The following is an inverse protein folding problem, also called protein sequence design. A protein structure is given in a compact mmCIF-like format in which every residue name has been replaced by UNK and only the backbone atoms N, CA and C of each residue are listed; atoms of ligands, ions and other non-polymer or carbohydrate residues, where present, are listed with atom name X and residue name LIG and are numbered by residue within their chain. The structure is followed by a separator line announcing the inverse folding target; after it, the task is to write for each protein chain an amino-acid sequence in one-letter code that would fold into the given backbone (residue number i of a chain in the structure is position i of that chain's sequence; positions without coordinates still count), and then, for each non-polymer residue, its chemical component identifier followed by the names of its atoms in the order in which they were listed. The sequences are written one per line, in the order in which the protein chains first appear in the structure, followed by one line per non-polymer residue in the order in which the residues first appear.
data_IF_807550008156
#
_entry.id   IF_807550008156
#
_cell.length_a   1.000
_cell.length_b   1.000
_cell.length_c   1.000
_cell.angle_alpha   90.00
_cell.angle_beta   90.00
_cell.angle_gamma   90.00
#
_symmetry.space_group_name_H-M   'P 1'
#
loop_
_entity.id
_entity.type
_entity.pdbx_description
1 polymer ?
#
# COMPACT_ATOMS: atom_id res chain seq x y z
N UNK A 1 1.01 13.39 19.32
CA UNK A 1 -0.18 13.16 18.61
C UNK A 1 0.08 12.38 17.39
N UNK A 2 -0.19 10.86 17.28
CA UNK A 2 -0.69 10.47 16.12
C UNK A 2 -1.53 11.08 15.33
N UNK A 3 -1.22 11.70 13.92
CA UNK A 3 -2.48 12.04 13.32
C UNK A 3 -3.42 11.46 12.56
N UNK A 4 -4.34 11.19 13.47
CA UNK A 4 -5.13 9.65 12.83
C UNK A 4 -5.64 10.05 11.21
N UNK A 5 -6.11 11.30 11.06
CA UNK A 5 -6.41 11.26 9.68
C UNK A 5 -5.59 11.20 8.63
N UNK A 6 -4.54 11.31 8.98
CA UNK A 6 -2.79 11.43 8.07
C UNK A 6 -3.04 9.68 7.85
N UNK A 7 -3.10 8.66 8.95
CA UNK A 7 -3.16 7.43 8.70
C UNK A 7 -4.46 7.19 7.79
N UNK A 8 -5.40 7.11 8.51
CA UNK A 8 -6.45 7.15 7.34
C UNK A 8 -6.59 7.22 5.86
N UNK A 9 -6.65 8.73 5.71
CA UNK A 9 -5.83 9.04 4.32
C UNK A 9 -5.13 7.79 3.65
N UNK A 10 -4.01 7.84 4.08
CA UNK A 10 -2.96 6.74 3.92
C UNK A 10 -3.54 5.61 3.49
N UNK A 11 -4.28 5.07 4.00
CA UNK A 11 -4.99 3.82 4.15
C UNK A 11 -5.97 4.06 3.17
N UNK A 12 -6.71 4.82 2.67
CA UNK A 12 -7.84 5.18 1.64
C UNK A 12 -7.18 5.41 0.15
N UNK A 13 -5.82 5.52 0.34
CA UNK A 13 -5.12 5.99 -0.77
C UNK A 13 -4.30 4.15 -0.71
N UNK A 14 -4.05 3.43 0.02
CA UNK A 14 -3.49 2.06 -0.42
C UNK A 14 -4.74 0.99 -0.68
N UNK A 15 -5.46 1.50 -0.52
CA UNK A 15 -6.95 0.92 -0.84
C UNK A 15 -7.16 0.91 -2.19
N UNK A 16 -6.88 2.42 -2.43
CA UNK A 16 -7.75 2.92 -4.00
C UNK A 16 -6.68 2.04 -4.68
N UNK A 17 -5.48 2.43 -4.81
CA UNK A 17 -4.31 1.76 -5.29
C UNK A 17 -4.35 0.30 -5.41
N UNK A 18 -4.60 -0.61 -4.23
CA UNK A 18 -5.02 -2.14 -4.23
C UNK A 18 -6.02 -2.45 -5.33
N UNK A 19 -6.93 -1.76 -5.48
CA UNK A 19 -8.49 -1.98 -5.88
C UNK A 19 -7.74 -1.65 -7.44
N UNK A 20 -6.82 -0.43 -7.88
CA UNK A 20 -6.23 -0.38 -9.14
C UNK A 20 -5.80 -1.87 -9.38
N UNK A 21 -4.89 -1.66 -8.88
CA UNK A 21 -3.65 -3.69 -9.30
C UNK A 21 -5.09 -4.78 -9.64
N UNK A 22 -5.84 -4.71 -8.88
CA UNK A 22 -6.89 -5.72 -9.54
C UNK A 22 -7.55 -5.78 -9.91
N UNK A 23 -8.22 -4.84 -10.46
CA UNK A 23 -8.59 -4.19 -11.85
C UNK A 23 -7.67 -4.27 -12.93
N UNK A 24 -6.08 -3.78 -12.76
CA UNK A 24 -5.19 -4.12 -13.95
C UNK A 24 -4.90 -5.25 -14.48
N UNK A 25 -4.56 -6.22 -13.33
CA UNK A 25 -4.70 -7.93 -13.17
C UNK A 25 -5.69 -8.16 -13.94
N UNK A 26 -6.81 -7.94 -13.60
CA UNK A 26 -8.47 -9.10 -14.16
C UNK A 26 -8.28 -8.48 -16.18
N UNK A 27 -7.78 -7.25 -16.35
CA UNK A 27 -7.57 -7.01 -17.31
C UNK A 27 -6.45 -7.48 -18.28
N UNK A 28 -5.55 -7.97 -17.80
CA UNK A 28 -4.04 -8.83 -18.28
C UNK A 28 -3.13 -7.61 -18.46
N UNK A 29 -3.08 -6.38 -18.03
CA UNK A 29 -2.31 -5.00 -17.80
C UNK A 29 -1.26 -5.56 -16.72
N UNK A 30 -0.38 -6.35 -16.92
CA UNK A 30 0.23 -6.61 -15.33
C UNK A 30 1.43 -5.49 -15.48
N UNK A 31 2.31 -4.77 -16.01
CA UNK A 31 2.70 -3.49 -15.52
C UNK A 31 1.90 -2.21 -15.30
N UNK A 32 0.85 -2.44 -15.83
CA UNK A 32 0.13 -1.15 -14.90
C UNK A 32 -0.31 -1.93 -13.36
N UNK A 33 -0.80 -3.24 -13.18
CA UNK A 33 -1.04 -3.58 -11.67
C UNK A 33 0.18 -3.38 -10.91
N UNK A 34 1.95 -4.33 -11.49
CA UNK A 34 2.39 -3.71 -10.83
C UNK A 34 3.06 -2.14 -10.63
N UNK A 35 2.92 -1.50 -11.08
CA UNK A 35 3.04 -0.04 -11.16
C UNK A 35 2.03 0.55 -9.77
N UNK A 36 0.85 -0.08 -9.68
CA UNK A 36 -0.18 0.31 -8.69
C UNK A 36 0.02 -0.62 -7.15
N UNK A 37 0.75 -1.57 -7.89
CA UNK A 37 1.06 -2.52 -6.56
C UNK A 37 2.28 -1.89 -5.75
N UNK A 38 3.86 -1.20 -6.45
CA UNK A 38 4.93 -0.59 -5.65
C UNK A 38 4.36 0.84 -5.24
N UNK A 39 3.85 1.17 -5.72
CA UNK A 39 2.98 3.08 -5.46
C UNK A 39 2.48 2.35 -4.03
N UNK A 40 1.65 1.70 -3.47
CA UNK A 40 1.24 0.92 -2.28
C UNK A 40 1.88 0.65 -1.76
N UNK A 41 2.87 -0.19 -1.77
CA UNK A 41 4.34 -0.48 -0.96
C UNK A 41 5.39 0.73 -0.78
N UNK A 42 5.61 1.86 -1.42
CA UNK A 42 5.94 2.92 -1.23
C UNK A 42 5.77 3.74 -0.24
N UNK A 43 4.26 3.52 0.25
CA UNK A 43 3.67 4.29 1.08
C UNK A 43 3.88 3.84 2.42
N UNK A 44 3.36 2.44 2.58
CA UNK A 44 3.73 1.28 3.27
C UNK A 44 5.22 1.33 4.31
N UNK A 45 6.11 1.66 3.45
CA UNK A 45 7.19 1.20 3.75
C UNK A 45 7.84 2.81 4.30
N UNK A 46 7.41 3.89 3.69
CA UNK A 46 7.38 5.44 4.40
C UNK A 46 6.96 5.56 5.59
N UNK A 47 5.99 4.99 5.98
CA UNK A 47 5.12 5.01 7.08
C UNK A 47 6.28 3.70 8.12
N UNK A 48 6.68 2.77 7.87
CA UNK A 48 7.15 1.93 8.03
C UNK A 48 8.92 2.46 8.44
N UNK A 49 9.33 3.28 7.91
CA UNK A 49 10.37 3.68 8.28
C UNK A 49 10.58 4.99 8.79
N UNK A 50 9.26 5.68 8.84
CA UNK A 50 9.43 7.11 9.95
C UNK A 50 9.01 6.65 10.94
N UNK A 51 8.55 5.19 11.53
CA UNK A 51 7.97 5.18 12.75
C UNK A 51 6.45 5.60 12.97
N UNK A 52 5.65 5.95 12.16
CA UNK A 52 4.63 6.16 12.07
C UNK A 52 3.12 4.83 12.21
N UNK A 53 2.57 5.52 13.46
CA UNK A 53 1.11 4.59 13.62
C UNK A 53 0.76 3.96 12.32
N UNK A 54 0.75 2.75 12.08
CA UNK A 54 -0.03 1.54 11.06
C UNK A 54 -1.07 0.70 11.69
N UNK A 55 -2.32 0.60 11.40
CA UNK A 55 -3.31 -0.17 11.73
C UNK A 55 -2.94 -1.96 10.98
N UNK A 56 -3.18 -2.34 11.77
CA UNK A 56 -3.27 -4.03 12.08
C UNK A 56 -3.24 -4.38 10.31
N UNK A 57 -4.58 -3.76 9.52
CA UNK A 57 -4.31 -4.11 8.09
C UNK A 57 -2.89 -3.40 7.15
N UNK A 58 -2.61 -2.55 7.76
CA UNK A 58 -1.63 -2.10 6.88
C UNK A 58 -0.08 -2.41 7.32
N UNK A 59 -0.06 -2.69 8.36
CA UNK A 59 1.36 -3.79 8.93
C UNK A 59 1.17 -5.44 7.95
N UNK A 60 -0.03 -5.62 7.51
CA UNK A 60 -0.53 -6.97 7.10
C UNK A 60 0.33 -7.27 5.85
N UNK A 61 -0.19 -5.96 5.12
CA UNK A 61 -0.22 -5.37 3.74
C UNK A 61 1.08 -5.55 3.64
N UNK A 62 1.99 -4.43 4.57
CA UNK A 62 3.26 -4.48 3.99
C UNK A 62 4.14 -5.55 4.11
N UNK A 63 4.11 -6.44 4.86
CA UNK A 63 4.66 -7.48 5.30
C UNK A 63 4.67 -8.81 4.52
N UNK A 64 2.99 -8.74 3.62
CA UNK A 64 2.78 -9.78 2.00
C UNK A 64 3.27 -8.89 1.12
N UNK A 65 3.77 -8.03 1.04
CA UNK A 65 4.52 -6.77 -0.52
C UNK A 65 6.04 -6.78 -0.21
N UNK A 66 6.63 -6.91 1.01
CA UNK A 66 7.67 -7.06 1.55
C UNK A 66 8.54 -7.99 0.19
N UNK A 67 8.45 -9.61 0.47
CA UNK A 67 9.26 -9.99 0.00
C UNK A 67 8.48 -9.88 -1.82
N UNK A 68 8.25 -9.38 -2.45
CA UNK A 68 7.81 -9.21 -3.65
C UNK A 68 8.94 -7.41 -4.00
N UNK A 69 8.81 -6.96 -3.13
CA UNK A 69 9.81 -5.51 -3.34
C UNK A 69 10.89 -5.84 -2.79
N UNK A 70 11.56 -6.70 -1.68
CA UNK A 70 12.71 -6.74 -1.19
C UNK A 70 13.66 -7.02 -1.98
#
# INVERSE_FOLDING_TARGET
MANPESAQAARDVMVSHFKLFQFHRQRGDEPAAMANLAKCFAILDSFARKGRPMDAQMRQLYEQLKPVFR
#
